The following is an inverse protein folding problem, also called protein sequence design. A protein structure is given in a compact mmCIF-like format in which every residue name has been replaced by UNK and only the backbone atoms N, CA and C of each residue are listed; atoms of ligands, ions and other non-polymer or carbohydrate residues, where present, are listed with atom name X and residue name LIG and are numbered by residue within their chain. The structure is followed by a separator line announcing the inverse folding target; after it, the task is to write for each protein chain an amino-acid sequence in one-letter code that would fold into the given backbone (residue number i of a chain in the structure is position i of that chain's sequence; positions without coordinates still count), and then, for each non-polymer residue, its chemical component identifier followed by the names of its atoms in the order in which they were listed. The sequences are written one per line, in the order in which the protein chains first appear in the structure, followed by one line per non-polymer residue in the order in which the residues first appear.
data_IF_258325417080
#
_entry.id   IF_258325417080
#
_cell.length_a   1.000
_cell.length_b   1.000
_cell.length_c   1.000
_cell.angle_alpha   90.00
_cell.angle_beta   90.00
_cell.angle_gamma   90.00
#
_symmetry.space_group_name_H-M   'P 1'
#
loop_
_entity.id
_entity.type
_entity.pdbx_description
1 polymer ?
#
# COMPACT_ATOMS: atom_id res chain seq x y z
N UNK A 1 2.67 -4.59 1.79
CA UNK A 1 3.04 -5.00 0.83
C UNK A 1 3.51 -3.66 -0.02
N UNK A 2 4.76 -3.57 -0.16
CA UNK A 2 5.13 -2.27 -0.57
C UNK A 2 4.90 -1.89 -1.89
N UNK A 3 4.02 -0.79 -1.94
CA UNK A 3 3.04 0.17 -3.24
C UNK A 3 4.19 -0.04 -4.13
N UNK A 4 4.28 -0.79 -5.52
CA UNK A 4 4.39 -0.89 -6.62
C UNK A 4 4.88 0.37 -7.37
N UNK A 5 6.04 1.28 -7.37
CA UNK A 5 5.69 2.58 -8.05
C UNK A 5 6.45 2.27 -9.55
N UNK A 6 6.25 2.82 -10.55
CA UNK A 6 6.70 2.62 -12.24
C UNK A 6 6.95 3.71 -12.57
N UNK A 7 8.08 3.91 -12.78
CA UNK A 7 8.40 5.34 -14.21
C UNK A 7 7.32 5.06 -15.35
N UNK A 8 6.52 5.48 -15.73
CA UNK A 8 5.69 5.49 -16.81
C UNK A 8 5.95 6.73 -18.55
N UNK A 9 6.43 5.87 -19.09
CA UNK A 9 6.64 6.20 -20.41
C UNK A 9 5.72 7.35 -21.17
N UNK A 10 5.34 8.47 -20.77
CA UNK A 10 3.89 9.26 -21.44
C UNK A 10 3.86 9.46 -22.70
N UNK A 11 5.00 9.54 -23.18
CA UNK A 11 5.44 10.24 -24.69
C UNK A 11 6.35 9.49 -25.39
N UNK A 12 6.52 7.88 -25.49
CA UNK A 12 8.22 7.44 -25.90
C UNK A 12 9.20 8.23 -24.81
N UNK A 13 10.65 7.94 -25.00
CA UNK A 13 11.59 8.28 -24.09
C UNK A 13 11.43 9.82 -23.79
N UNK A 14 10.77 11.01 -24.65
CA UNK A 14 10.93 11.83 -24.30
C UNK A 14 10.29 12.97 -23.37
N UNK A 15 8.83 12.01 -22.59
CA UNK A 15 8.31 12.38 -21.66
C UNK A 15 7.86 11.37 -20.74
N UNK A 16 8.30 11.67 -19.59
CA UNK A 16 8.59 10.11 -18.05
C UNK A 16 7.57 11.27 -17.07
N UNK A 17 6.80 9.68 -16.24
CA UNK A 17 6.63 10.28 -15.19
C UNK A 17 6.61 9.25 -14.13
N UNK A 18 6.67 9.61 -12.71
CA UNK A 18 6.85 8.71 -11.87
C UNK A 18 5.92 9.33 -10.68
N UNK A 19 4.91 8.27 -9.87
CA UNK A 19 4.02 8.35 -8.91
C UNK A 19 4.54 7.80 -7.37
N UNK A 20 4.32 8.83 -6.72
CA UNK A 20 4.72 8.28 -5.32
C UNK A 20 4.01 8.82 -4.11
N UNK A 21 3.09 8.53 -3.24
CA UNK A 21 2.91 8.56 -1.75
C UNK A 21 3.36 9.62 -1.58
N UNK A 22 2.12 10.76 -1.53
CA UNK A 22 2.94 11.93 -0.91
C UNK A 22 3.55 11.76 0.82
N UNK A 23 3.07 10.81 1.34
CA UNK A 23 3.28 10.33 2.75
C UNK A 23 4.01 9.54 2.88
N UNK A 24 5.11 9.29 2.87
CA UNK A 24 6.25 7.97 2.93
C UNK A 24 5.74 6.83 3.74
N UNK A 25 6.32 5.86 3.23
CA UNK A 25 5.94 4.28 4.13
C UNK A 25 4.39 3.69 4.07
N UNK A 26 2.92 4.46 3.20
CA UNK A 26 1.96 3.63 3.57
C UNK A 26 1.78 3.46 1.97
N UNK A 27 1.18 1.49 1.94
CA UNK A 27 1.11 0.80 1.02
C UNK A 27 -0.66 0.69 1.15
N UNK A 28 -1.81 1.10 2.31
CA UNK A 28 -2.58 0.81 2.59
C UNK A 28 -3.23 2.60 2.80
N UNK A 29 -4.49 2.30 1.93
CA UNK A 29 -5.29 3.65 2.29
C UNK A 29 -6.77 3.34 2.76
N UNK A 30 -7.62 4.28 3.29
CA UNK A 30 -8.75 3.71 3.70
C UNK A 30 -9.95 4.70 2.78
N UNK A 31 -11.06 3.86 3.10
CA UNK A 31 -12.56 4.38 2.28
C UNK A 31 -12.59 5.58 2.86
N UNK A 32 -12.64 6.37 3.72
CA UNK A 32 -12.51 7.55 4.67
C UNK A 32 -11.35 8.69 4.32
N UNK A 33 -10.29 8.26 3.55
CA UNK A 33 -9.58 9.21 3.50
C UNK A 33 -9.12 9.47 1.84
N UNK A 34 -8.59 10.92 1.70
CA UNK A 34 -8.33 11.67 0.53
C UNK A 34 -6.75 11.53 0.22
N UNK A 35 -5.93 10.97 -0.22
CA UNK A 35 -4.83 10.56 -0.19
C UNK A 35 -4.04 11.46 -1.36
N UNK A 36 -2.98 12.12 -1.12
CA UNK A 36 -2.37 13.19 -2.05
C UNK A 36 -1.16 11.90 -2.35
N UNK A 37 -1.14 12.38 -3.78
CA UNK A 37 0.36 11.89 -4.74
C UNK A 37 1.36 12.86 -5.25
N UNK A 38 2.67 12.47 -5.02
CA UNK A 38 3.72 13.35 -5.80
C UNK A 38 3.40 12.58 -7.19
N UNK A 39 3.09 13.66 -7.89
CA UNK A 39 3.63 13.04 -9.88
C UNK A 39 4.66 13.89 -10.25
N UNK A 40 6.32 13.37 -10.55
CA UNK A 40 7.04 13.90 -10.65
C UNK A 40 7.01 13.02 -12.52
N UNK A 41 7.47 14.48 -13.05
CA UNK A 41 7.34 14.60 -14.59
C UNK A 41 8.44 15.20 -14.97
N UNK A 42 9.16 14.28 -16.02
CA UNK A 42 10.62 14.80 -16.86
C UNK A 42 10.52 14.64 -18.04
N UNK A 43 11.10 16.03 -18.52
CA UNK A 43 11.01 16.56 -20.06
C UNK A 43 12.47 16.01 -20.18
N UNK A 44 12.77 15.34 -21.26
CA UNK A 44 14.11 14.60 -21.98
C UNK A 44 14.40 15.64 -23.36
N UNK A 45 12.93 16.16 -23.56
CA UNK A 45 13.57 17.26 -25.11
C UNK A 45 14.49 18.54 -24.66
N UNK A 46 15.29 19.02 -25.88
CA UNK A 46 16.28 20.14 -25.56
C UNK A 46 15.14 20.93 -25.66
N UNK A 47 14.14 21.22 -25.72
CA UNK A 47 12.72 22.48 -25.81
C UNK A 47 11.61 22.55 -24.72
N UNK A 48 10.69 23.39 -23.96
CA UNK A 48 10.07 23.22 -23.03
C UNK A 48 8.96 23.02 -23.21
N UNK A 49 7.85 21.82 -22.79
CA UNK A 49 6.46 22.04 -22.73
C UNK A 49 5.80 23.23 -22.52
N UNK A 50 5.09 23.44 -24.07
CA UNK A 50 3.96 24.42 -23.78
C UNK A 50 3.15 24.17 -22.26
N UNK A 51 2.91 25.58 -21.75
CA UNK A 51 2.07 25.76 -20.65
C UNK A 51 0.76 25.04 -21.06
N UNK A 52 0.37 25.10 -22.26
CA UNK A 52 -0.79 23.91 -22.31
C UNK A 52 -0.91 22.48 -22.73
N UNK A 53 0.06 22.58 -22.69
CA UNK A 53 0.66 21.00 -22.44
C UNK A 53 -0.43 20.31 -21.04
N UNK A 54 -0.88 19.07 -21.54
CA UNK A 54 -1.89 18.50 -20.47
C UNK A 54 -1.50 17.06 -20.34
N UNK A 55 -1.42 16.71 -19.40
CA UNK A 55 -1.67 15.06 -18.69
C UNK A 55 -2.97 14.81 -18.21
N UNK A 56 -3.50 13.37 -18.55
CA UNK A 56 -4.35 12.95 -17.56
C UNK A 56 -4.19 12.04 -16.76
N UNK A 57 -4.41 12.23 -15.33
CA UNK A 57 -4.30 11.17 -14.50
C UNK A 57 -5.72 11.14 -13.71
N UNK A 58 -5.57 9.17 -13.13
CA UNK A 58 -6.63 8.47 -13.00
C UNK A 58 -6.75 8.08 -11.81
N UNK A 59 -7.91 7.47 -10.99
CA UNK A 59 -7.65 6.95 -10.05
C UNK A 59 -8.50 5.23 -10.28
N UNK A 60 -8.52 4.28 -10.20
CA UNK A 60 -9.38 3.02 -10.38
C UNK A 60 -8.96 2.25 -9.93
N UNK A 61 -10.06 1.42 -9.22
CA UNK A 61 -10.05 0.23 -7.81
C UNK A 61 -11.19 -0.99 -8.34
N UNK A 62 -9.89 -1.67 -8.57
CA UNK A 62 -10.66 -3.30 -8.75
C UNK A 62 -9.84 -3.94 -8.99
N UNK A 63 -9.92 -5.11 -9.97
CA UNK A 63 -9.23 -6.05 -10.93
C UNK A 63 -8.91 -6.18 -11.97
N UNK A 64 -7.72 -6.59 -12.15
CA UNK A 64 -7.39 -6.23 -13.78
C UNK A 64 -7.05 -5.12 -14.05
N UNK A 65 -7.98 -4.77 -15.06
CA UNK A 65 -7.76 -3.17 -15.74
C UNK A 65 -8.98 -2.30 -15.30
N UNK A 66 -9.68 -1.91 -14.19
CA UNK A 66 -10.92 -1.25 -13.62
C UNK A 66 -11.08 -0.10 -14.54
N UNK A 67 -12.46 0.02 -14.79
CA UNK A 67 -12.45 1.31 -15.02
C UNK A 67 -12.15 2.67 -14.65
N UNK A 68 -11.73 3.62 -14.66
CA UNK A 68 -11.22 4.71 -13.80
C UNK A 68 -12.62 5.54 -13.06
N UNK A 69 -13.00 5.93 -11.39
CA UNK A 69 -13.51 6.81 -11.02
C UNK A 69 -13.22 7.98 -10.99
N UNK A 70 -12.15 8.16 -10.49
CA UNK A 70 -11.12 9.66 -10.66
C UNK A 70 -10.94 9.79 -11.92
N UNK A 71 -10.99 10.71 -12.70
CA UNK A 71 -10.17 11.03 -14.05
C UNK A 71 -10.53 12.51 -14.15
N UNK A 72 -8.60 13.30 -14.14
CA UNK A 72 -8.86 14.64 -14.16
C UNK A 72 -7.64 14.90 -15.21
N UNK A 73 -7.36 16.35 -15.52
CA UNK A 73 -6.31 17.01 -16.36
C UNK A 73 -5.78 18.01 -15.31
N UNK A 74 -3.94 17.43 -16.25
CA UNK A 74 -3.63 18.41 -15.00
C UNK A 74 -2.43 18.80 -16.47
N UNK A 75 -2.24 20.33 -16.08
CA UNK A 75 -1.33 21.09 -16.80
C UNK A 75 -0.16 20.92 -16.32
N UNK A 76 1.02 20.38 -17.02
CA UNK A 76 2.12 20.27 -16.96
C UNK A 76 3.39 21.19 -17.80
N UNK A 77 3.48 22.49 -17.44
CA UNK A 77 4.29 23.32 -17.90
C UNK A 77 5.97 22.91 -16.92
N UNK A 78 7.02 21.49 -17.77
CA UNK A 78 8.06 21.29 -17.90
C UNK A 78 9.13 22.17 -18.82
N UNK A 79 9.97 22.60 -17.71
CA UNK A 79 11.06 23.35 -19.08
C UNK A 79 12.33 21.72 -19.35
N UNK A 80 12.73 21.81 -20.38
CA UNK A 80 14.11 21.38 -21.38
C UNK A 80 14.61 20.64 -20.09
N UNK A 81 14.78 19.25 -20.66
CA UNK A 81 15.85 18.59 -19.70
C UNK A 81 15.55 18.50 -18.12
N UNK A 82 14.22 19.03 -17.70
CA UNK A 82 14.07 19.56 -15.95
C UNK A 82 12.91 17.71 -15.87
N UNK A 83 12.87 17.89 -14.74
CA UNK A 83 11.86 17.12 -13.92
C UNK A 83 11.18 18.09 -12.87
N UNK A 84 9.26 18.25 -13.24
CA UNK A 84 8.68 19.08 -12.27
C UNK A 84 7.67 17.97 -11.25
N UNK A 85 7.56 18.22 -9.81
CA UNK A 85 6.65 17.55 -9.62
C UNK A 85 5.96 18.06 -9.31
N UNK A 86 4.51 17.77 -9.40
CA UNK A 86 2.81 18.33 -9.19
C UNK A 86 2.11 17.37 -7.90
N UNK A 87 1.39 18.04 -7.73
CA UNK A 87 0.29 17.03 -6.34
C UNK A 87 -1.01 16.82 -7.50
N UNK A 88 -1.10 15.41 -6.88
CA UNK A 88 -2.71 14.77 -7.62
C UNK A 88 -2.89 14.22 -6.39
N UNK A 89 -4.44 13.76 -6.67
CA UNK A 89 -5.05 13.27 -6.00
C UNK A 89 -6.46 14.04 -4.95
N UNK A 90 -6.39 14.18 -4.07
CA UNK A 90 -7.20 14.51 -2.88
C UNK A 90 -8.55 14.47 -2.81
N UNK A 91 -8.94 13.26 -4.29
CA UNK A 91 -10.57 13.02 -3.92
C UNK A 91 -10.37 11.29 -2.61
N UNK A 92 -11.86 11.33 -2.32
CA UNK A 92 -12.21 10.31 -1.26
C UNK A 92 -12.30 8.84 -2.14
N UNK A 93 -11.37 7.86 -1.08
CA UNK A 93 -11.07 6.65 -1.44
C UNK A 93 -12.77 6.44 -1.64
N UNK A 94 -13.81 5.73 -2.69
CA UNK A 94 -14.90 5.57 -2.03
C UNK A 94 -14.96 3.76 -2.02
N UNK A 95 -14.41 3.23 -2.68
CA UNK A 95 -14.54 1.74 -3.02
C UNK A 95 -13.37 1.19 -2.20
N UNK A 96 -13.25 0.00 -1.50
CA UNK A 96 -12.63 -1.06 -1.10
C UNK A 96 -11.97 -1.62 -2.42
N UNK A 97 -10.40 -2.23 -2.18
CA UNK A 97 -9.99 -3.16 -3.26
C UNK A 97 -8.55 -3.18 -3.86
N UNK A 98 -8.46 -3.56 -4.83
CA UNK A 98 -6.89 -2.90 -5.67
C UNK A 98 -6.78 -1.46 -6.11
N UNK A 99 -6.24 -0.35 -5.60
CA UNK A 99 -6.23 0.64 -6.23
C UNK A 99 -5.05 1.17 -7.33
N UNK A 100 -4.89 1.58 -8.13
CA UNK A 100 -4.13 1.98 -9.14
C UNK A 100 -4.28 3.60 -9.69
N UNK A 101 -2.74 3.98 -9.51
CA UNK A 101 -3.10 5.65 -10.08
C UNK A 101 -2.43 5.29 -11.35
N UNK A 102 -3.15 5.73 -12.48
CA UNK A 102 -3.24 5.55 -14.00
C UNK A 102 -2.96 7.00 -14.71
N UNK A 103 -1.37 7.17 -15.24
CA UNK A 103 -1.07 8.03 -15.83
C UNK A 103 -1.88 7.67 -17.18
N UNK A 104 -2.17 9.00 -18.17
CA UNK A 104 -2.72 8.68 -20.02
C UNK A 104 -2.14 9.93 -20.64
N UNK A 105 -1.66 10.23 -21.38
CA UNK A 105 -1.57 11.17 -22.36
C UNK A 105 -2.02 10.99 -24.17
N UNK A 106 -2.05 12.01 -24.72
CA UNK A 106 -2.71 11.59 -26.26
C UNK A 106 -0.94 11.52 -26.96
N UNK A 107 -1.59 12.71 -27.63
CA UNK A 107 -0.37 12.69 -28.76
C UNK A 107 0.79 14.42 -28.04
N UNK A 108 1.61 14.21 -28.94
CA UNK A 108 2.48 15.08 -28.96
C UNK A 108 2.57 16.12 -30.25
N UNK A 109 2.34 17.06 -29.92
CA UNK A 109 2.50 18.18 -31.61
C UNK A 109 3.54 18.83 -31.64
N UNK A 110 4.09 18.98 -32.58
CA UNK A 110 5.79 19.14 -32.73
C UNK A 110 7.04 18.80 -31.55
N UNK A 111 7.41 17.21 -31.54
CA UNK A 111 8.03 16.94 -30.60
C UNK A 111 9.51 17.51 -31.13
N UNK A 112 9.61 17.91 -32.55
CA UNK A 112 11.11 18.53 -32.96
C UNK A 112 10.85 20.43 -33.20
N UNK A 113 10.00 20.97 -32.60
CA UNK A 113 9.79 22.33 -32.86
C UNK A 113 10.15 23.15 -31.80
N UNK A 114 10.19 24.07 -31.56
CA UNK A 114 10.82 25.37 -30.16
C UNK A 114 9.54 25.09 -29.21
N UNK A 115 8.70 24.23 -29.17
CA UNK A 115 7.25 24.65 -28.30
C UNK A 115 6.42 23.38 -28.70
N UNK A 116 7.05 22.17 -28.09
CA UNK A 116 6.63 20.83 -27.92
C UNK A 116 4.97 20.95 -27.20
N UNK A 117 3.95 20.08 -27.26
CA UNK A 117 2.75 20.27 -26.48
C UNK A 117 2.19 19.07 -26.29
N UNK A 118 2.06 18.82 -25.10
CA UNK A 118 1.57 17.33 -24.71
C UNK A 118 -0.02 17.04 -24.47
N UNK A 119 -1.11 16.41 -25.61
CA UNK A 119 -2.41 16.75 -25.73
C UNK A 119 -2.88 15.65 -24.91
N UNK A 120 -4.24 15.96 -23.84
CA UNK A 120 -4.83 15.03 -23.08
C UNK A 120 -5.02 13.70 -23.71
N UNK A 121 -5.16 12.95 -23.08
CA UNK A 121 -6.00 11.89 -23.58
C UNK A 121 -7.33 11.83 -23.91
N UNK A 122 -7.78 11.19 -24.76
CA UNK A 122 -9.64 11.17 -24.52
C UNK A 122 -10.17 9.42 -24.38
N UNK A 123 -9.12 8.51 -24.47
CA UNK A 123 -9.04 7.31 -24.38
C UNK A 123 -9.13 6.67 -22.80
N UNK A 124 -9.93 5.92 -22.39
CA UNK A 124 -10.09 5.21 -21.46
C UNK A 124 -9.11 4.19 -20.71
N UNK A 125 -8.20 4.31 -21.79
CA UNK A 125 -6.65 3.40 -21.15
C UNK A 125 -5.97 4.59 -20.69
N UNK A 126 -5.27 3.48 -19.69
CA UNK A 126 -3.98 4.47 -18.43
C UNK A 126 -2.82 3.47 -18.54
N UNK A 127 -2.29 4.24 -18.47
CA UNK A 127 -0.28 3.08 -18.16
C UNK A 127 -0.31 3.31 -16.72
N UNK A 128 -0.60 1.90 -15.54
CA UNK A 128 -0.09 2.02 -14.14
C UNK A 128 0.95 2.76 -14.09
N UNK A 129 0.99 3.82 -13.32
CA UNK A 129 2.23 4.66 -12.22
C UNK A 129 2.61 3.94 -10.55
N UNK A 130 1.57 3.89 -10.37
CA UNK A 130 1.28 3.54 -8.93
C UNK A 130 0.35 2.44 -8.81
N UNK A 131 0.52 1.44 -7.76
CA UNK A 131 -0.70 0.67 -6.95
C UNK A 131 -0.76 0.53 -5.46
N UNK A 132 -2.30 0.08 -4.72
CA UNK A 132 -1.84 0.39 -3.43
C UNK A 132 -3.21 -0.50 -3.00
N UNK A 133 -3.02 -0.49 -1.77
CA UNK A 133 -4.20 -1.14 -1.22
C UNK A 133 -5.47 0.00 -0.73
N UNK A 134 -7.02 -0.44 -0.64
CA UNK A 134 -7.83 0.56 0.01
C UNK A 134 -8.86 -0.61 0.77
N UNK A 135 -8.80 0.11 2.23
CA UNK A 135 -9.66 -1.12 2.86
C UNK A 135 -10.68 -0.62 3.84
N UNK A 136 -11.74 -0.54 4.22
CA UNK A 136 -12.51 -0.15 4.73
C UNK A 136 -11.88 -0.43 6.13
N UNK A 137 -11.68 1.07 7.21
CA UNK A 137 -11.22 0.43 8.16
C UNK A 137 -12.03 -0.15 9.71
N UNK A 138 -13.33 -0.02 9.39
CA UNK A 138 -13.78 -1.39 10.30
C UNK A 138 -13.30 -2.32 10.26
N UNK A 139 -13.70 -2.91 8.77
CA UNK A 139 -13.03 -4.49 7.54
C UNK A 139 -12.09 -4.65 7.75
N UNK A 140 -11.24 -3.74 7.76
CA UNK A 140 -9.46 -4.53 7.92
C UNK A 140 -9.32 -4.48 9.79
N UNK A 141 -9.61 -3.66 10.72
CA UNK A 141 -9.76 -3.94 12.22
C UNK A 141 -10.47 -5.75 12.28
N UNK A 142 -11.35 -5.55 11.64
CA UNK A 142 -11.89 -7.06 11.86
C UNK A 142 -11.34 -8.14 11.26
N UNK A 143 -11.04 -8.34 10.08
CA UNK A 143 -9.95 -8.98 9.27
C UNK A 143 -8.59 -9.18 10.48
N UNK A 144 -8.01 -8.09 10.76
CA UNK A 144 -6.55 -8.22 10.91
C UNK A 144 -6.32 -8.16 12.43
N UNK A 145 -7.16 -7.53 13.56
CA UNK A 145 -7.10 -7.33 15.05
C UNK A 145 -7.81 -8.74 15.66
N UNK A 146 -9.19 -9.05 15.18
CA UNK A 146 -9.55 -10.41 15.57
C UNK A 146 -9.13 -11.28 15.77
N UNK A 147 -8.42 -11.84 14.48
CA UNK A 147 -7.77 -13.02 14.57
C UNK A 147 -6.15 -13.61 15.36
N UNK A 148 -5.94 -12.23 15.46
CA UNK A 148 -4.42 -12.30 17.02
C UNK A 148 -5.32 -12.15 17.84
N UNK A 149 -6.76 -11.79 18.54
CA UNK A 149 -7.11 -12.10 19.77
C UNK A 149 -7.59 -13.27 19.71
N UNK A 150 -8.17 -14.07 18.75
CA UNK A 150 -8.53 -15.23 19.19
C UNK A 150 -7.37 -16.11 18.76
N UNK A 151 -6.37 -16.11 18.65
CA UNK A 151 -4.99 -16.65 19.06
C UNK A 151 -4.68 -16.39 20.03
N UNK A 152 -4.67 -15.54 20.56
CA UNK A 152 -4.35 -14.90 22.13
C UNK A 152 -4.94 -16.20 23.47
N UNK A 153 -6.02 -15.89 22.67
CA UNK A 153 -7.67 -16.77 23.70
C UNK A 153 -7.06 -18.10 23.60
N UNK A 154 -6.75 -18.94 22.31
CA UNK A 154 -6.67 -20.13 22.02
C UNK A 154 -5.37 -20.51 22.74
N UNK A 155 -4.11 -19.75 23.03
CA UNK A 155 -2.71 -19.78 23.48
C UNK A 155 -2.86 -19.64 24.89
N UNK A 156 -4.23 -19.07 25.06
CA UNK A 156 -4.30 -18.87 27.31
C UNK A 156 -5.31 -20.21 26.90
N UNK A 157 -6.08 -20.46 26.81
CA UNK A 157 -7.04 -21.54 26.92
C UNK A 157 -6.10 -23.12 27.03
N UNK A 158 -5.19 -23.32 25.86
CA UNK A 158 -4.33 -23.97 26.25
C UNK A 158 -3.29 -24.24 27.12
N UNK A 159 -2.58 -23.20 27.59
CA UNK A 159 -2.21 -22.98 29.06
C UNK A 159 -2.54 -23.37 30.11
N UNK A 160 -4.20 -22.51 30.15
CA UNK A 160 -5.27 -23.09 31.65
C UNK A 160 -5.22 -24.68 31.87
N UNK A 161 -5.59 -25.46 30.19
CA UNK A 161 -5.98 -26.43 30.08
C UNK A 161 -4.49 -27.84 30.68
N UNK A 162 -3.93 -27.51 30.38
CA UNK A 162 -1.91 -28.07 31.19
C UNK A 162 -2.38 -27.73 32.11
N UNK A 163 -2.16 -26.48 32.73
CA UNK A 163 -2.02 -26.08 34.66
C UNK A 163 -3.24 -27.22 34.96
N UNK A 164 -4.59 -27.30 34.54
CA UNK A 164 -5.35 -28.10 35.07
C UNK A 164 -5.23 -29.76 34.86
N UNK A 165 -4.44 -29.67 34.29
CA UNK A 165 -4.25 -31.14 34.14
C UNK A 165 -2.78 -31.56 35.09
N UNK A 166 -2.22 -30.79 35.18
CA UNK A 166 -0.83 -30.44 36.25
C UNK A 166 -1.63 -31.03 37.41
N UNK A 167 -2.77 -30.10 37.94
CA UNK A 167 -3.18 -29.95 39.52
C UNK A 167 -3.87 -31.31 39.27
N UNK A 168 -4.79 -31.36 38.21
CA UNK A 168 -5.36 -33.42 38.30
C UNK A 168 -4.25 -34.22 38.86
N UNK A 169 -3.36 -34.17 38.18
CA UNK A 169 -2.61 -35.20 38.59
C UNK A 169 -1.81 -35.04 39.53
N UNK A 170 -1.56 -34.14 40.15
CA UNK A 170 -0.81 -33.53 41.61
C UNK A 170 -1.58 -34.14 42.67
N UNK A 171 -2.71 -33.73 42.46
CA UNK A 171 -3.86 -34.06 43.45
C UNK A 171 -4.27 -35.63 43.42
N UNK A 172 -4.19 -36.54 42.22
CA UNK A 172 -4.45 -37.63 42.45
C UNK A 172 -3.48 -38.52 42.96
N UNK A 173 -1.99 -38.18 42.75
CA UNK A 173 -0.96 -38.84 43.24
C UNK A 173 -0.48 -38.17 45.02
N UNK A 174 -1.56 -37.70 45.49
CA UNK A 174 -1.16 -36.97 47.03
C UNK A 174 0.14 -36.54 47.28
N UNK A 175 0.59 -35.81 46.10
CA UNK A 175 2.36 -35.28 46.01
C UNK A 175 2.16 -34.14 45.54
N UNK A 176 1.98 -32.81 46.44
CA UNK A 176 1.70 -31.44 46.10
C UNK A 176 2.99 -30.97 45.26
N UNK A 177 4.12 -31.33 45.98
CA UNK A 177 5.60 -31.36 45.14
C UNK A 177 5.60 -31.47 43.57
N UNK A 178 5.38 -32.79 42.88
CA UNK A 178 5.08 -33.36 41.62
C UNK A 178 4.51 -32.00 40.69
N UNK A 179 2.72 -31.30 41.45
CA UNK A 179 2.06 -30.46 41.18
C UNK A 179 3.36 -29.10 41.02
N UNK A 180 3.93 -28.60 41.68
CA UNK A 180 4.77 -27.15 41.35
C UNK A 180 5.73 -27.56 40.68
N UNK A 181 6.43 -28.54 40.57
CA UNK A 181 7.67 -28.94 39.13
C UNK A 181 7.18 -28.98 38.38
N UNK A 182 6.05 -30.05 37.79
CA UNK A 182 5.88 -29.60 36.43
C UNK A 182 5.56 -28.38 36.19
N UNK A 183 4.62 -27.47 37.03
CA UNK A 183 4.13 -25.92 36.69
C UNK A 183 5.24 -25.09 36.27
N UNK A 184 6.43 -25.36 37.02
CA UNK A 184 7.28 -24.57 36.76
C UNK A 184 8.46 -25.11 35.44
N UNK A 185 8.64 -26.24 35.16
CA UNK A 185 8.91 -26.58 33.91
C UNK A 185 8.19 -26.40 32.57
N UNK A 186 6.90 -26.39 33.15
CA UNK A 186 6.06 -25.77 31.45
C UNK A 186 6.49 -24.35 31.30
N UNK A 187 6.30 -23.85 33.01
CA UNK A 187 6.80 -22.02 32.45
C UNK A 187 7.96 -21.52 32.26
N UNK A 188 8.75 -22.75 32.36
CA UNK A 188 10.21 -22.31 31.90
C UNK A 188 10.19 -22.42 30.43
N UNK A 189 9.41 -23.69 30.31
CA UNK A 189 10.08 -24.39 28.97
C UNK A 189 8.92 -23.10 27.86
N UNK A 190 7.96 -22.33 27.92
CA UNK A 190 7.05 -21.49 27.31
C UNK A 190 8.26 -20.35 27.90
N UNK A 191 8.68 -20.19 28.45
CA UNK A 191 9.56 -18.34 28.47
C UNK A 191 10.93 -18.96 27.68
N UNK A 192 11.45 -19.79 27.78
CA UNK A 192 12.35 -20.59 26.71
C UNK A 192 12.23 -20.15 25.08
N UNK A 193 10.87 -21.02 24.90
CA UNK A 193 10.23 -20.89 23.60
C UNK A 193 10.26 -18.84 23.10
N UNK A 194 9.41 -18.25 23.75
CA UNK A 194 8.89 -17.11 23.70
C UNK A 194 10.11 -16.06 23.29
N UNK A 195 11.27 -16.14 24.11
CA UNK A 195 12.15 -15.65 23.63
C UNK A 195 12.99 -16.08 22.22
N UNK A 196 12.69 -17.21 22.32
CA UNK A 196 13.22 -17.54 20.98
C UNK A 196 12.71 -17.35 19.29
N UNK A 197 11.25 -16.87 19.81
CA UNK A 197 10.47 -16.07 19.22
C UNK A 197 11.19 -14.46 18.48
N UNK A 198 11.31 -14.05 19.62
CA UNK A 198 11.81 -12.79 19.81
C UNK A 198 12.95 -12.40 18.84
N UNK A 199 13.90 -13.79 18.95
CA UNK A 199 15.21 -13.77 18.10
C UNK A 199 15.12 -13.88 16.85
N UNK A 200 13.57 -14.32 16.12
CA UNK A 200 13.80 -14.78 15.22
C UNK A 200 13.06 -13.88 13.98
N UNK A 201 12.20 -12.50 14.47
CA UNK A 201 11.45 -11.71 14.04
C UNK A 201 11.91 -10.43 14.92
N UNK A 202 13.15 -9.94 14.00
CA UNK A 202 13.39 -8.20 14.93
C UNK A 202 12.78 -7.53 13.82
#
# INVERSE_FOLDING_TARGET
MMPASQEVEIHRDWVTAEVKPKETDRDIYFTDESPEFTLSVSNHLDADLREDSRLTWSIAVGDGYPDPYVREHLEIPVPANETVDFTIGGEQLAFEGHGIVGLSAGGMGGPRSDEPVLQKSTSNSYNPALSFSIWDREHYDVIHRQPKRTQELALLSSVAVVILAIIQVSIALEGLLVGFVAIILVISGYWEVGNFERLLNP
#
